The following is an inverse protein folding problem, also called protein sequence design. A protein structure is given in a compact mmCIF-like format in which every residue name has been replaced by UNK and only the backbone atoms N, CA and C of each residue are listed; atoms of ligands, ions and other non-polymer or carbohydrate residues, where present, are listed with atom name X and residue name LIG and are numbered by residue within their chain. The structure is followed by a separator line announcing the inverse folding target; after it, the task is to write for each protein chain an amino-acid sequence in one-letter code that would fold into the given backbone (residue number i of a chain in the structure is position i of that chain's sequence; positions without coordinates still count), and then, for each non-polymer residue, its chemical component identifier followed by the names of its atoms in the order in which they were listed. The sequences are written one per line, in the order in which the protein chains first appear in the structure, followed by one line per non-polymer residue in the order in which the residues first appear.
data_IF_527702158430
#
_entry.id   IF_527702158430
#
_cell.length_a   1.000
_cell.length_b   1.000
_cell.length_c   1.000
_cell.angle_alpha   90.00
_cell.angle_beta   90.00
_cell.angle_gamma   90.00
#
_symmetry.space_group_name_H-M   'P 1'
#
loop_
_entity.id
_entity.type
_entity.pdbx_description
1 polymer ?
#
# COMPACT_ATOMS: atom_id res chain seq x y z
N UNK A 1 31.47 8.71 -72.43
CA UNK A 1 30.48 9.52 -71.65
C UNK A 1 30.35 8.44 -70.65
N UNK A 2 31.18 7.91 -70.45
CA UNK A 2 30.78 6.76 -68.83
C UNK A 2 31.64 6.63 -67.97
N UNK A 3 32.79 7.24 -67.83
CA UNK A 3 34.27 7.12 -66.65
C UNK A 3 33.65 7.65 -65.69
N UNK A 4 32.29 8.44 -65.06
CA UNK A 4 32.61 9.68 -64.10
C UNK A 4 31.76 8.90 -63.32
N UNK A 5 30.91 7.74 -63.80
CA UNK A 5 29.70 7.26 -62.56
C UNK A 5 30.36 5.97 -61.86
N UNK A 6 31.35 5.19 -62.12
CA UNK A 6 31.78 4.27 -61.55
C UNK A 6 32.96 4.96 -60.34
N UNK A 7 33.68 6.04 -60.53
CA UNK A 7 33.92 6.76 -59.55
C UNK A 7 33.56 7.29 -58.78
N UNK A 8 32.37 7.86 -58.65
CA UNK A 8 30.57 8.17 -58.14
C UNK A 8 31.08 7.15 -57.15
N UNK A 9 30.40 6.10 -57.70
CA UNK A 9 30.08 5.23 -56.78
C UNK A 9 31.26 4.04 -56.12
N UNK A 10 32.31 4.50 -56.32
CA UNK A 10 33.49 3.81 -55.69
C UNK A 10 33.57 4.84 -54.14
N UNK A 11 33.23 6.37 -54.31
CA UNK A 11 33.54 7.69 -53.42
C UNK A 11 32.79 7.23 -52.44
N UNK A 12 30.88 6.47 -52.91
CA UNK A 12 30.26 6.25 -52.10
C UNK A 12 30.49 5.26 -51.08
N UNK A 13 30.67 4.05 -51.58
CA UNK A 13 31.23 2.57 -50.86
C UNK A 13 32.10 3.11 -49.91
N UNK A 14 33.26 3.96 -50.41
CA UNK A 14 34.36 4.29 -49.16
C UNK A 14 33.29 5.25 -48.23
N UNK A 15 32.71 6.16 -48.46
CA UNK A 15 31.89 6.93 -47.29
C UNK A 15 31.26 5.59 -46.85
N UNK A 16 30.61 4.78 -46.82
CA UNK A 16 29.63 3.75 -46.45
C UNK A 16 30.55 3.31 -45.09
N UNK A 17 31.39 2.32 -46.23
CA UNK A 17 32.65 1.64 -45.05
C UNK A 17 33.61 2.88 -43.92
N UNK A 18 33.87 4.03 -43.73
CA UNK A 18 33.98 5.61 -42.95
C UNK A 18 32.79 5.36 -42.25
N UNK A 19 31.53 5.42 -42.58
CA UNK A 19 30.63 5.49 -41.28
C UNK A 19 30.28 4.31 -40.52
N UNK A 20 30.34 3.23 -41.18
CA UNK A 20 29.62 1.63 -40.68
C UNK A 20 31.17 1.63 -39.96
N UNK A 21 32.48 1.83 -40.09
CA UNK A 21 34.08 1.70 -39.17
C UNK A 21 33.58 2.93 -38.14
N UNK A 22 33.18 4.20 -38.13
CA UNK A 22 32.97 5.09 -36.87
C UNK A 22 31.69 4.75 -35.86
N UNK A 23 30.43 3.76 -36.65
CA UNK A 23 29.64 3.38 -35.75
C UNK A 23 30.21 2.51 -34.88
N UNK A 24 30.82 1.34 -35.84
CA UNK A 24 31.26 0.19 -34.84
C UNK A 24 32.84 0.24 -33.87
N UNK A 25 33.00 1.18 -34.01
CA UNK A 25 34.05 1.74 -33.33
C UNK A 25 33.45 3.10 -32.11
N UNK A 26 32.01 3.64 -32.32
CA UNK A 26 31.63 4.30 -31.31
C UNK A 26 30.76 3.24 -30.68
N UNK A 27 30.55 2.13 -31.22
CA UNK A 27 29.33 1.02 -30.54
C UNK A 27 30.42 0.50 -29.54
N UNK A 28 32.17 0.05 -30.32
CA UNK A 28 32.65 -0.70 -29.11
C UNK A 28 33.39 0.36 -28.01
N UNK A 29 33.10 1.80 -28.11
CA UNK A 29 33.76 2.58 -26.97
C UNK A 29 32.30 2.69 -26.35
N UNK A 30 31.14 2.43 -26.33
CA UNK A 30 30.02 2.53 -25.37
C UNK A 30 29.64 1.54 -24.51
N UNK A 31 30.92 0.77 -24.13
CA UNK A 31 30.81 0.05 -23.27
C UNK A 31 30.66 0.11 -21.73
N UNK A 32 29.21 -0.20 -21.25
CA UNK A 32 29.27 0.61 -19.87
C UNK A 32 30.14 0.19 -18.82
N UNK A 33 30.93 0.76 -18.55
CA UNK A 33 31.72 0.96 -17.48
C UNK A 33 30.92 0.22 -15.72
N UNK A 34 31.68 -0.94 -15.53
CA UNK A 34 30.99 -1.63 -14.36
C UNK A 34 31.02 -0.80 -12.94
N UNK A 35 30.81 0.08 -13.14
CA UNK A 35 30.52 1.15 -11.81
C UNK A 35 29.16 0.47 -10.94
N UNK A 36 28.18 -0.08 -11.37
CA UNK A 36 27.10 -0.86 -10.52
C UNK A 36 27.62 -1.85 -9.50
N UNK A 37 28.65 -2.79 -9.68
CA UNK A 37 28.99 -3.93 -8.93
C UNK A 37 30.24 -3.35 -8.17
N UNK A 38 30.63 -2.49 -8.44
CA UNK A 38 31.76 -2.14 -7.72
C UNK A 38 31.02 -1.15 -6.82
N UNK A 39 30.06 -0.02 -6.97
CA UNK A 39 29.30 0.40 -5.65
C UNK A 39 28.33 -0.23 -4.85
N UNK A 40 28.03 -1.87 -5.54
CA UNK A 40 27.51 -2.73 -4.33
C UNK A 40 28.17 -3.16 -3.56
N UNK A 41 29.46 -3.33 -3.87
CA UNK A 41 30.37 -4.26 -2.96
C UNK A 41 31.09 -2.74 -1.99
N UNK A 42 31.11 -1.82 -2.37
CA UNK A 42 31.26 -0.49 -1.04
C UNK A 42 30.33 -0.52 -0.32
N UNK A 43 28.85 -0.85 -1.18
CA UNK A 43 27.83 -0.52 0.28
C UNK A 43 27.91 -1.96 1.18
N UNK A 44 28.33 -3.10 0.73
CA UNK A 44 28.35 -4.66 1.40
C UNK A 44 29.66 -4.36 2.26
N UNK A 45 30.91 -3.53 2.35
CA UNK A 45 31.55 -3.11 2.94
C UNK A 45 31.55 -1.99 4.73
N UNK A 46 30.11 -2.06 4.52
CA UNK A 46 29.60 -0.72 5.57
C UNK A 46 28.98 -0.82 5.90
N UNK A 47 27.81 -2.00 5.47
CA UNK A 47 26.25 -2.49 6.22
C UNK A 47 25.93 -3.94 5.75
N UNK A 48 25.79 -5.04 6.37
CA UNK A 48 25.09 -6.25 5.93
C UNK A 48 24.17 -6.82 6.74
N UNK A 49 23.26 -7.21 5.83
CA UNK A 49 21.70 -7.55 6.32
C UNK A 49 21.07 -9.44 6.34
N UNK A 50 21.43 -9.36 7.46
CA UNK A 50 21.05 -11.15 7.42
C UNK A 50 19.85 -11.72 7.30
N UNK A 51 18.47 -10.43 7.57
CA UNK A 51 17.35 -10.71 7.54
C UNK A 51 17.04 -9.42 6.90
N UNK A 52 15.79 -8.63 6.83
CA UNK A 52 15.28 -10.39 5.16
C UNK A 52 16.76 -10.11 4.53
N UNK A 53 16.74 -11.45 3.59
CA UNK A 53 17.25 -11.88 2.03
C UNK A 53 16.05 -11.74 1.13
N UNK A 54 17.05 -10.77 0.22
CA UNK A 54 16.40 -10.87 -1.10
C UNK A 54 15.64 -11.64 -1.76
N UNK A 55 13.77 -11.12 -2.09
CA UNK A 55 12.52 -11.91 -2.22
C UNK A 55 12.26 -12.97 -0.91
N UNK A 56 13.09 -12.62 -0.26
CA UNK A 56 12.18 -13.23 1.71
C UNK A 56 10.45 -12.72 1.26
N UNK A 57 10.09 -13.86 1.80
CA UNK A 57 8.46 -14.15 2.20
C UNK A 57 8.05 -13.34 3.45
N UNK A 58 7.72 -12.05 3.73
CA UNK A 58 7.49 -11.29 4.89
C UNK A 58 6.59 -11.30 5.05
N UNK A 59 5.53 -11.87 6.41
CA UNK A 59 4.31 -12.03 6.85
C UNK A 59 3.48 -10.26 7.31
N UNK A 60 3.50 -10.30 8.38
CA UNK A 60 2.89 -9.07 8.98
C UNK A 60 3.89 -8.62 9.96
N UNK A 61 4.80 -9.41 10.24
CA UNK A 61 6.24 -8.66 11.07
C UNK A 61 7.45 -9.10 10.40
N UNK A 62 8.17 -7.53 10.06
CA UNK A 62 9.53 -7.42 9.48
C UNK A 62 10.38 -7.71 10.46
N UNK A 63 11.33 -8.52 10.19
CA UNK A 63 12.51 -8.54 11.16
C UNK A 63 13.82 -8.03 10.38
N UNK A 64 13.73 -6.71 10.61
CA UNK A 64 15.20 -6.47 10.25
C UNK A 64 16.88 -6.57 11.33
N UNK A 65 17.91 -7.68 10.87
CA UNK A 65 18.84 -8.21 11.31
C UNK A 65 19.89 -7.63 10.77
N UNK A 66 21.10 -7.32 11.07
CA UNK A 66 22.22 -7.14 10.31
C UNK A 66 23.24 -6.17 11.82
N UNK A 67 24.34 -5.98 10.54
CA UNK A 67 25.43 -4.94 11.11
C UNK A 67 25.95 -3.99 10.39
N UNK A 68 26.32 -2.96 10.98
CA UNK A 68 27.00 -1.93 9.81
C UNK A 68 28.01 -1.42 10.87
N UNK A 69 28.94 -0.90 9.85
CA UNK A 69 30.29 0.13 10.72
C UNK A 69 29.59 1.32 11.40
N UNK A 70 30.20 2.21 12.00
CA UNK A 70 29.98 2.83 12.99
C UNK A 70 29.49 4.30 12.30
N UNK A 71 30.40 4.31 11.19
CA UNK A 71 29.71 5.82 9.93
C UNK A 71 28.41 5.12 9.83
N UNK A 72 27.67 4.57 9.45
CA UNK A 72 26.90 4.25 9.14
C UNK A 72 25.75 4.65 10.04
N UNK A 73 26.03 4.92 11.52
CA UNK A 73 25.05 5.29 12.31
C UNK A 73 25.33 6.83 13.02
N UNK A 74 24.24 7.83 13.58
CA UNK A 74 24.21 8.64 14.33
C UNK A 74 23.72 8.93 15.34
N UNK A 75 23.85 8.97 16.32
CA UNK A 75 23.34 9.24 17.80
C UNK A 75 22.93 7.69 18.13
N UNK A 76 23.90 6.52 17.32
CA UNK A 76 23.59 5.14 17.78
C UNK A 76 22.09 4.32 17.06
N UNK A 77 22.12 5.46 15.71
CA UNK A 77 20.66 5.13 15.03
C UNK A 77 21.36 5.38 13.82
N UNK A 78 20.17 4.70 12.77
CA UNK A 78 20.08 4.87 11.23
C UNK A 78 18.78 4.57 10.53
N UNK A 79 18.12 5.01 9.88
CA UNK A 79 17.10 5.08 9.16
C UNK A 79 16.54 3.73 8.21
N UNK A 80 15.59 3.49 8.19
CA UNK A 80 14.97 2.77 7.70
C UNK A 80 13.35 3.10 6.66
N UNK A 81 13.81 2.12 5.80
CA UNK A 81 11.95 2.77 4.90
C UNK A 81 11.68 1.37 4.57
N UNK A 82 10.37 0.81 4.68
CA UNK A 82 9.70 -0.25 3.98
C UNK A 82 8.69 0.51 2.71
N UNK A 83 9.05 0.36 1.66
CA UNK A 83 8.08 0.74 0.28
C UNK A 83 7.59 -0.46 -0.38
N UNK A 84 6.23 -0.03 -0.67
CA UNK A 84 5.41 -1.01 -1.72
C UNK A 84 6.18 -1.14 -3.24
N UNK A 85 5.35 -1.73 -3.91
CA UNK A 85 6.07 -2.43 -5.65
C UNK A 85 6.24 -0.50 -6.29
N UNK A 86 5.24 0.23 -5.89
CA UNK A 86 4.65 1.23 -6.11
C UNK A 86 5.75 2.45 -5.80
N UNK A 87 6.76 2.24 -4.84
CA UNK A 87 7.73 2.96 -4.01
C UNK A 87 7.12 3.84 -3.37
N UNK A 88 5.99 3.66 -2.94
CA UNK A 88 5.16 4.19 -1.85
C UNK A 88 5.45 3.67 -0.53
N UNK A 89 5.87 4.85 0.28
CA UNK A 89 6.25 3.98 2.34
C UNK A 89 5.21 3.05 3.20
N UNK A 90 5.02 2.17 2.95
CA UNK A 90 4.38 1.56 3.92
C UNK A 90 4.77 1.82 5.24
N UNK A 91 5.62 1.56 5.54
CA UNK A 91 6.76 2.36 7.01
C UNK A 91 7.78 2.82 6.80
N UNK A 92 8.49 3.62 7.74
CA UNK A 92 9.51 4.05 8.22
C UNK A 92 10.14 4.07 9.93
N UNK A 93 11.55 4.28 9.83
CA UNK A 93 11.55 4.04 11.36
C UNK A 93 13.06 3.87 11.44
N UNK A 94 13.81 3.46 12.32
CA UNK A 94 15.22 3.72 12.88
C UNK A 94 15.43 2.42 13.19
N UNK A 95 16.46 1.61 13.00
CA UNK A 95 17.51 0.60 13.43
C UNK A 95 18.70 1.27 14.50
N UNK A 96 18.60 0.40 15.39
CA UNK A 96 19.49 1.11 16.41
C UNK A 96 20.44 -0.31 16.75
N UNK A 97 22.25 0.51 17.38
CA UNK A 97 23.19 -0.40 17.23
C UNK A 97 22.96 -0.70 18.76
N UNK A 98 23.39 -2.08 18.37
CA UNK A 98 23.09 -2.61 20.10
C UNK A 98 24.79 -2.86 20.84
N UNK A 99 25.15 -2.32 20.50
CA UNK A 99 27.00 -1.77 21.12
C UNK A 99 27.19 -0.59 21.22
N UNK A 100 28.76 -0.02 21.18
CA UNK A 100 28.95 1.27 21.02
C UNK A 100 29.58 1.97 19.37
N UNK A 101 28.52 1.82 18.98
CA UNK A 101 29.01 2.60 17.69
C UNK A 101 29.84 3.33 17.25
N UNK A 102 30.92 4.27 18.14
CA UNK A 102 32.00 4.94 17.65
C UNK A 102 33.34 4.36 17.41
N UNK A 103 33.03 3.10 16.49
CA UNK A 103 33.54 2.38 15.97
C UNK A 103 34.40 1.95 14.71
N UNK A 104 35.29 1.62 13.89
CA UNK A 104 34.86 1.14 12.56
C UNK A 104 35.14 -0.14 12.45
N UNK A 105 34.76 -1.26 13.62
CA UNK A 105 33.90 -2.36 13.77
C UNK A 105 32.70 -2.42 12.98
N UNK A 106 32.35 -3.81 12.84
CA UNK A 106 30.82 -3.66 12.31
C UNK A 106 30.15 -3.92 13.78
N UNK A 107 28.71 -3.33 14.01
CA UNK A 107 27.88 -2.95 15.39
C UNK A 107 26.64 -3.89 14.50
N UNK A 108 26.06 -4.62 15.55
CA UNK A 108 24.81 -5.47 15.01
C UNK A 108 23.96 -4.38 15.66
N UNK A 109 22.63 -4.70 15.17
CA UNK A 109 21.41 -4.15 14.78
C UNK A 109 20.29 -5.46 14.96
N UNK A 110 19.34 -4.97 15.39
CA UNK A 110 17.80 -5.61 14.95
C UNK A 110 16.37 -4.81 15.62
N UNK A 111 15.39 -5.01 14.45
CA UNK A 111 14.61 -4.30 14.67
C UNK A 111 13.55 -5.58 14.70
N UNK A 112 12.22 -5.55 14.98
CA UNK A 112 10.49 -6.13 14.55
C UNK A 112 9.94 -4.83 14.35
N UNK A 113 8.74 -5.03 12.99
CA UNK A 113 8.13 -4.23 12.93
C UNK A 113 7.14 -4.64 12.34
N UNK A 114 5.62 -4.50 12.77
CA UNK A 114 4.55 -4.74 12.24
C UNK A 114 4.14 -3.66 11.00
N UNK A 115 4.10 -4.62 9.72
CA UNK A 115 3.75 -4.03 8.36
C UNK A 115 2.70 -4.19 7.78
N UNK A 116 2.21 -3.50 7.27
CA UNK A 116 0.47 -3.70 6.59
C UNK A 116 0.23 -3.47 5.14
N UNK A 117 1.32 -4.60 4.43
CA UNK A 117 1.45 -4.10 2.80
C UNK A 117 0.23 -4.03 2.08
N UNK A 118 -0.17 -3.87 0.58
CA UNK A 118 -1.01 -3.55 -0.01
C UNK A 118 -0.82 -4.54 -0.83
N UNK A 119 0.57 -4.48 -1.85
CA UNK A 119 0.85 -5.02 -2.92
C UNK A 119 2.05 -6.09 -2.64
N UNK A 120 1.86 -7.32 -3.34
CA UNK A 120 2.91 -8.98 -3.32
C UNK A 120 4.26 -8.49 -3.00
N UNK A 121 4.95 -7.12 -3.37
CA UNK A 121 6.12 -6.95 -3.37
C UNK A 121 6.69 -5.40 -3.05
N UNK A 122 7.49 -5.00 -2.37
CA UNK A 122 8.36 -4.27 -1.74
C UNK A 122 10.05 -3.97 -1.62
N UNK A 123 10.29 -3.23 -1.38
CA UNK A 123 11.66 -3.18 -1.34
C UNK A 123 11.53 -2.81 0.51
N UNK A 124 12.56 -3.65 0.89
CA UNK A 124 13.43 -2.68 2.60
C UNK A 124 14.44 -1.89 1.81
N UNK A 125 14.63 -0.37 2.41
CA UNK A 125 15.52 0.94 2.16
C UNK A 125 16.16 0.64 3.70
N UNK A 126 17.57 0.46 3.31
CA UNK A 126 18.43 0.77 4.63
C UNK A 126 19.26 1.97 4.51
N UNK A 127 18.82 3.78 5.05
CA UNK A 127 20.02 4.53 4.81
C UNK A 127 20.78 4.86 5.77
N UNK A 128 22.21 5.18 5.38
CA UNK A 128 23.13 5.94 6.55
C UNK A 128 22.65 7.23 7.04
N UNK A 129 22.71 7.59 8.25
CA UNK A 129 22.69 9.06 8.62
C UNK A 129 23.74 10.06 7.67
N UNK A 130 22.95 10.95 6.96
CA UNK A 130 23.94 11.78 6.73
C UNK A 130 23.63 13.08 6.84
N UNK A 131 23.64 13.70 8.00
CA UNK A 131 24.31 14.71 8.81
C UNK A 131 24.48 16.13 7.97
N UNK A 132 25.27 15.70 7.43
CA UNK A 132 25.80 16.73 6.06
C UNK A 132 24.81 17.79 5.12
N UNK A 133 23.72 16.49 4.63
CA UNK A 133 22.78 16.69 3.64
C UNK A 133 23.35 16.52 2.40
N UNK A 134 25.08 16.29 2.20
CA UNK A 134 25.50 16.39 0.94
C UNK A 134 24.79 15.23 0.34
N UNK A 135 24.24 15.12 -1.03
CA UNK A 135 24.28 13.86 -1.97
C UNK A 135 25.18 12.79 -2.16
N UNK A 136 26.19 13.24 -2.29
CA UNK A 136 27.66 12.25 -2.59
C UNK A 136 27.51 11.91 -1.34
N UNK A 137 27.49 11.04 -0.49
CA UNK A 137 27.00 10.99 0.86
C UNK A 137 25.96 10.52 1.30
N UNK A 138 25.16 10.10 0.92
CA UNK A 138 23.43 9.64 0.66
C UNK A 138 24.10 8.11 0.03
N UNK A 139 24.23 7.27 0.89
CA UNK A 139 24.20 5.48 0.74
C UNK A 139 23.82 5.33 1.55
N UNK A 140 22.62 3.60 0.66
CA UNK A 140 21.55 3.31 0.45
C UNK A 140 21.61 1.66 0.35
N UNK A 141 21.43 1.00 1.00
CA UNK A 141 21.02 -0.54 0.82
C UNK A 141 19.77 -0.62 0.79
N UNK A 142 19.32 -1.73 -0.79
CA UNK A 142 17.73 -1.94 -1.13
C UNK A 142 17.48 -3.05 -1.43
N UNK A 143 16.79 -4.19 -0.70
CA UNK A 143 16.94 -5.46 -0.20
C UNK A 143 15.20 -5.45 -0.91
N UNK A 144 15.28 -5.95 -1.92
CA UNK A 144 13.28 -6.43 -2.79
C UNK A 144 12.93 -7.75 -1.73
N UNK A 145 11.71 -7.30 -1.37
CA UNK A 145 10.99 -8.13 0.02
C UNK A 145 10.10 -8.47 -1.01
N UNK A 146 8.95 -9.73 -0.20
CA UNK A 146 7.83 -10.17 -0.86
C UNK A 146 6.78 -10.21 0.33
N UNK A 147 5.42 -10.33 -0.15
CA UNK A 147 4.59 -9.79 1.20
C UNK A 147 3.76 -10.59 1.51
N UNK A 148 3.56 -11.46 2.31
CA UNK A 148 1.87 -12.17 2.41
C UNK A 148 1.24 -11.76 2.94
N UNK A 149 0.55 -11.74 1.53
CA UNK A 149 -1.15 -10.92 1.66
C UNK A 149 -1.94 -11.92 2.94
N UNK A 150 -2.07 -13.35 2.53
CA UNK A 150 -3.03 -13.93 3.12
C UNK A 150 -3.22 -13.68 4.77
N UNK A 151 -2.28 -13.23 5.72
CA UNK A 151 -2.85 -12.39 6.78
C UNK A 151 -3.31 -11.39 7.06
N UNK A 152 -3.12 -10.27 5.92
CA UNK A 152 -4.11 -9.07 5.46
C UNK A 152 -5.29 -9.20 4.97
N UNK A 153 -5.58 -10.27 3.95
CA UNK A 153 -6.72 -10.57 3.40
C UNK A 153 -8.25 -11.29 4.46
N UNK A 154 -7.05 -11.84 5.54
CA UNK A 154 -8.01 -12.93 6.45
C UNK A 154 -8.67 -11.60 7.66
N UNK A 155 -8.36 -10.55 8.16
CA UNK A 155 -8.71 -9.71 8.54
C UNK A 155 -10.03 -8.79 7.77
N UNK A 156 -10.48 -9.25 6.64
CA UNK A 156 -11.63 -9.00 5.96
C UNK A 156 -12.47 -10.20 5.75
N UNK A 157 -12.17 -11.48 5.86
CA UNK A 157 -12.71 -12.39 4.76
C UNK A 157 -13.09 -13.49 6.39
N UNK A 158 -11.90 -13.60 7.41
CA UNK A 158 -12.19 -14.12 8.55
C UNK A 158 -12.57 -13.95 9.42
N UNK A 159 -13.36 -12.58 9.55
CA UNK A 159 -14.08 -11.94 10.33
C UNK A 159 -15.30 -12.76 10.91
N UNK A 160 -15.12 -13.13 12.25
CA UNK A 160 -16.31 -13.72 12.30
C UNK A 160 -17.76 -13.18 12.13
N UNK A 161 -18.96 -13.60 11.49
CA UNK A 161 -19.75 -13.40 10.94
C UNK A 161 -21.18 -13.05 11.86
N UNK A 162 -22.27 -11.95 12.18
CA UNK A 162 -23.02 -12.02 12.87
C UNK A 162 -24.33 -11.49 12.17
N UNK A 163 -25.31 -11.87 12.37
CA UNK A 163 -26.71 -11.52 11.67
C UNK A 163 -27.30 -10.21 12.12
N UNK A 164 -27.78 -9.63 11.49
CA UNK A 164 -28.48 -8.25 12.09
C UNK A 164 -29.51 -8.23 11.37
N UNK A 165 -30.83 -7.46 12.05
CA UNK A 165 -31.77 -7.35 11.31
C UNK A 165 -32.18 -5.78 11.26
N UNK A 166 -32.43 -5.37 9.85
CA UNK A 166 -32.89 -4.33 9.48
C UNK A 166 -34.22 -4.70 9.17
N UNK A 167 -34.87 -3.11 9.16
CA UNK A 167 -36.71 -2.98 8.91
C UNK A 167 -36.75 -2.28 8.12
N UNK A 168 -37.93 -2.88 7.20
CA UNK A 168 -38.05 -1.69 6.28
C UNK A 168 -39.55 -2.21 6.05
N UNK A 169 -40.25 -1.16 5.07
CA UNK A 169 -42.04 -1.80 4.92
C UNK A 169 -42.11 -2.14 3.57
N UNK A 170 -43.09 -3.15 3.52
CA UNK A 170 -43.33 -3.89 2.45
C UNK A 170 -44.74 -3.91 1.61
N UNK A 171 -44.85 -3.84 0.54
CA UNK A 171 -46.30 -3.58 0.14
C UNK A 171 -47.21 -5.00 -0.04
N UNK A 172 -46.39 -6.21 0.01
CA UNK A 172 -47.10 -7.74 -0.27
C UNK A 172 -47.34 -8.01 0.98
N UNK A 173 -46.63 -7.71 2.00
CA UNK A 173 -47.13 -8.08 3.55
C UNK A 173 -48.10 -7.15 4.28
N UNK A 174 -48.06 -6.03 3.87
CA UNK A 174 -49.18 -5.01 4.06
C UNK A 174 -50.12 -4.04 3.25
N UNK A 175 -50.69 -5.21 2.35
CA UNK A 175 -51.51 -4.16 1.51
C UNK A 175 -52.86 -2.99 2.06
N UNK A 176 -52.53 -2.93 3.34
CA UNK A 176 -53.72 -1.79 3.87
C UNK A 176 -52.48 -0.52 3.77
N UNK A 177 -51.91 -0.65 3.44
CA UNK A 177 -50.68 -0.18 3.31
C UNK A 177 -50.65 1.35 4.61
N UNK A 178 -50.64 0.81 6.02
CA UNK A 178 -50.52 0.98 7.43
C UNK A 178 -50.02 2.35 8.26
N UNK A 179 -48.32 2.01 7.05
CA UNK A 179 -47.47 3.08 7.60
C UNK A 179 -46.96 2.77 8.60
N UNK A 180 -47.52 1.66 9.68
CA UNK A 180 -46.56 1.97 11.27
C UNK A 180 -45.62 0.18 11.47
N UNK A 181 -46.45 -0.30 9.91
CA UNK A 181 -45.66 -2.39 9.70
C UNK A 181 -44.32 -1.91 9.15
N UNK A 182 -43.40 -2.39 9.88
CA UNK A 182 -42.01 -3.11 8.89
C UNK A 182 -41.76 -4.03 9.22
N UNK A 183 -40.59 -4.89 8.35
CA UNK A 183 -40.64 -6.20 8.39
C UNK A 183 -38.87 -6.33 8.34
N UNK A 184 -38.27 -7.27 8.60
CA UNK A 184 -36.83 -7.80 8.62
C UNK A 184 -36.52 -7.75 7.80
N UNK A 185 -35.23 -7.83 7.56
CA UNK A 185 -34.27 -8.55 6.40
C UNK A 185 -33.36 -8.43 7.20
N UNK A 186 -32.69 -9.66 7.00
CA UNK A 186 -31.16 -10.39 7.67
C UNK A 186 -30.36 -9.42 6.83
N UNK A 187 -29.13 -8.99 7.36
CA UNK A 187 -28.23 -8.47 6.97
C UNK A 187 -26.67 -8.90 7.65
N UNK A 188 -25.97 -9.50 6.76
CA UNK A 188 -24.82 -10.37 7.28
C UNK A 188 -23.30 -9.21 7.61
N UNK A 189 -22.83 -9.24 8.85
CA UNK A 189 -22.73 -8.13 9.47
C UNK A 189 -20.77 -8.62 9.74
N UNK A 190 -20.13 -7.90 10.22
CA UNK A 190 -18.51 -8.36 10.63
C UNK A 190 -18.52 -8.40 11.96
N UNK A 191 -18.61 -9.34 13.20
CA UNK A 191 -18.93 -9.37 14.32
C UNK A 191 -18.20 -8.24 14.87
N UNK A 192 -19.24 -7.17 15.67
CA UNK A 192 -18.31 -5.61 16.30
C UNK A 192 -18.78 -5.60 17.53
N UNK A 193 -18.17 -5.07 18.43
CA UNK A 193 -18.78 -4.47 19.64
C UNK A 193 -19.52 -2.93 18.88
N UNK A 194 -19.61 -2.40 18.25
CA UNK A 194 -20.83 -1.27 17.56
C UNK A 194 -21.46 -1.74 16.90
N UNK A 195 -22.19 -3.06 17.99
CA UNK A 195 -23.71 -3.54 17.27
C UNK A 195 -24.89 -1.96 16.92
N UNK A 196 -24.89 -1.00 17.29
CA UNK A 196 -26.01 -0.24 17.19
C UNK A 196 -25.55 0.58 15.94
N UNK A 197 -24.39 1.13 15.38
CA UNK A 197 -24.19 1.48 14.59
C UNK A 197 -23.49 0.80 13.51
N UNK A 198 -23.42 -0.49 13.32
CA UNK A 198 -23.81 -1.25 12.42
C UNK A 198 -24.77 -1.54 11.62
N UNK A 199 -25.94 -1.90 12.57
CA UNK A 199 -27.07 -2.01 12.57
C UNK A 199 -27.73 -0.72 11.80
N UNK A 200 -27.54 0.47 12.22
CA UNK A 200 -28.05 1.65 11.56
C UNK A 200 -27.20 1.67 9.98
N UNK A 201 -25.82 1.89 9.89
CA UNK A 201 -25.30 1.60 8.73
C UNK A 201 -26.31 0.88 7.66
N UNK A 202 -26.01 -0.56 8.15
CA UNK A 202 -26.77 -1.31 7.10
C UNK A 202 -28.25 -1.14 6.77
N UNK A 203 -29.16 -0.43 7.76
CA UNK A 203 -30.27 0.36 7.47
C UNK A 203 -30.38 1.60 6.57
N UNK A 204 -29.78 2.32 6.62
CA UNK A 204 -29.46 3.74 5.72
C UNK A 204 -29.08 2.86 3.98
N UNK A 205 -28.09 2.10 3.80
CA UNK A 205 -27.37 1.72 2.49
C UNK A 205 -28.95 1.55 1.91
N UNK A 206 -30.07 1.50 2.75
CA UNK A 206 -31.50 0.41 1.99
C UNK A 206 -32.10 -0.41 1.98
N UNK A 207 -32.88 -0.71 0.68
CA UNK A 207 -33.43 -1.76 0.11
C UNK A 207 -32.26 -2.34 -1.07
N UNK A 208 -31.95 -3.84 -1.26
CA UNK A 208 -31.51 -4.26 -2.43
C UNK A 208 -32.10 -4.22 -4.02
N UNK A 209 -31.84 -3.96 -4.74
CA UNK A 209 -32.52 -4.24 -5.98
C UNK A 209 -33.61 -5.90 -5.86
N UNK A 210 -32.67 -7.14 -5.26
CA UNK A 210 -33.77 -8.55 -5.14
C UNK A 210 -34.71 -8.14 -3.69
N UNK A 211 -34.37 -7.22 -2.68
CA UNK A 211 -35.88 -7.03 -2.12
C UNK A 211 -36.97 -6.26 -2.63
N UNK A 212 -36.45 -4.87 -3.32
CA UNK A 212 -37.42 -4.41 -4.26
C UNK A 212 -38.51 -5.91 -4.91
N UNK A 213 -37.64 -6.24 -5.67
CA UNK A 213 -38.42 -7.19 -6.34
C UNK A 213 -39.40 -8.18 -5.48
N UNK A 214 -39.33 -8.56 -3.79
CA UNK A 214 -39.67 -8.86 -2.98
C UNK A 214 -40.90 -7.99 -2.48
N UNK A 215 -41.17 -6.85 -3.15
CA UNK A 215 -41.93 -5.73 -2.29
C UNK A 215 -41.44 -4.90 -1.49
N UNK A 216 -40.22 -4.91 -0.43
CA UNK A 216 -39.57 -4.07 -0.04
C UNK A 216 -39.58 -2.84 -0.59
N UNK A 217 -39.73 -1.86 0.66
CA UNK A 217 -39.32 -0.47 0.17
C UNK A 217 -38.79 0.52 1.23
N UNK A 218 -38.15 1.79 1.46
CA UNK A 218 -37.59 2.17 2.61
C UNK A 218 -38.06 3.86 2.01
N UNK A 219 -38.73 4.64 2.76
CA UNK A 219 -38.74 6.00 2.61
C UNK A 219 -37.27 6.95 3.05
N UNK A 220 -36.71 6.40 3.66
CA UNK A 220 -34.98 7.02 4.29
C UNK A 220 -34.42 7.42 2.52
N UNK A 221 -33.72 8.83 2.54
CA UNK A 221 -33.39 9.10 1.61
C UNK A 221 -32.00 8.62 1.39
N UNK A 222 -31.80 8.24 0.26
CA UNK A 222 -30.34 8.21 0.03
C UNK A 222 -29.00 8.76 0.53
N UNK A 223 -27.89 8.23 1.45
CA UNK A 223 -27.03 9.30 1.37
C UNK A 223 -27.25 10.12 3.00
N UNK A 224 -28.15 9.62 3.59
CA UNK A 224 -28.04 10.03 5.27
C UNK A 224 -27.19 9.38 5.91
N UNK A 225 -26.38 10.16 6.74
CA UNK A 225 -25.06 9.64 7.07
C UNK A 225 -25.30 10.01 8.78
N UNK A 226 -24.71 8.87 9.79
CA UNK A 226 -25.04 9.31 11.13
C UNK A 226 -23.47 10.03 11.37
N UNK A 227 -23.73 11.39 11.73
CA UNK A 227 -22.69 12.11 12.51
C UNK A 227 -22.69 11.79 13.97
N UNK A 228 -23.35 11.68 14.74
CA UNK A 228 -22.72 10.68 15.76
C UNK A 228 -23.99 9.66 16.64
N UNK A 229 -23.59 8.87 17.28
CA UNK A 229 -24.34 7.97 17.97
C UNK A 229 -23.68 7.46 19.63
N UNK A 230 -25.01 7.59 20.52
CA UNK A 230 -24.53 7.27 22.22
C UNK A 230 -25.92 6.94 23.16
N UNK A 231 -25.11 5.81 23.31
CA UNK A 231 -26.41 4.67 24.24
C UNK A 231 -26.14 5.42 25.77
N UNK A 232 -27.14 5.91 26.56
CA UNK A 232 -27.36 6.18 27.79
C UNK A 232 -28.41 5.75 28.17
N UNK A 233 -28.10 5.52 29.80
CA UNK A 233 -29.41 5.02 30.28
C UNK A 233 -31.06 4.31 29.22
N UNK A 234 -30.25 3.53 28.10
CA UNK A 234 -30.95 2.87 27.65
C UNK A 234 -31.77 3.33 26.63
N UNK A 235 -31.02 4.94 26.45
CA UNK A 235 -31.97 5.57 25.39
C UNK A 235 -30.43 6.06 24.29
N UNK A 236 -31.49 5.22 22.78
CA UNK A 236 -29.99 6.42 21.66
C UNK A 236 -30.05 6.88 21.12
N UNK A 237 -28.99 7.93 21.37
CA UNK A 237 -28.92 9.37 20.68
C UNK A 237 -28.52 9.28 19.34
N UNK A 238 -29.29 9.62 18.20
CA UNK A 238 -28.57 9.44 17.09
C UNK A 238 -28.58 10.70 16.33
N UNK A 239 -27.61 10.94 15.79
CA UNK A 239 -27.74 12.62 14.95
C UNK A 239 -27.20 12.42 13.58
N UNK A 240 -28.09 12.56 12.40
CA UNK A 240 -28.06 12.18 11.22
C UNK A 240 -27.85 13.34 10.59
N UNK A 241 -27.26 13.44 9.03
CA UNK A 241 -26.97 14.53 8.64
C UNK A 241 -28.06 15.44 7.97
N UNK A 242 -28.12 16.67 7.46
CA UNK A 242 -29.15 17.05 6.63
C UNK A 242 -30.41 16.11 5.45
N UNK A 243 -29.97 15.18 5.21
CA UNK A 243 -29.91 14.41 3.58
C UNK A 243 -31.51 13.98 4.47
N UNK A 244 -31.42 13.66 5.83
CA UNK A 244 -32.49 13.02 6.34
C UNK A 244 -33.78 13.72 6.28
N UNK A 245 -34.15 14.85 6.48
CA UNK A 245 -34.83 15.92 6.22
C UNK A 245 -35.14 16.29 4.69
N UNK A 246 -34.52 16.16 3.76
CA UNK A 246 -34.16 16.78 2.89
C UNK A 246 -35.55 16.25 2.08
N UNK A 247 -35.94 17.44 1.37
CA UNK A 247 -37.52 16.74 0.68
C UNK A 247 -38.53 15.99 0.76
N UNK A 248 -38.61 15.53 2.37
CA UNK A 248 -39.50 15.31 3.55
C UNK A 248 -40.94 15.55 3.63
N UNK A 249 -41.82 15.07 2.84
CA UNK A 249 -43.28 15.35 2.89
C UNK A 249 -44.15 13.99 2.55
N UNK A 250 -45.20 13.94 3.64
CA UNK A 250 -46.09 12.97 3.39
C UNK A 250 -46.10 12.04 5.01
N UNK A 251 -47.35 11.38 5.25
CA UNK A 251 -47.23 10.40 6.21
C UNK A 251 -46.87 9.28 5.91
N UNK A 252 -46.32 8.81 4.92
CA UNK A 252 -45.94 7.54 4.53
C UNK A 252 -44.67 7.44 3.37
#
# INVERSE_FOLDING_TARGET
MFKNKNILIIIILVLVIIIISGIFFYQKNSQPINHSNNKQNAIQEQIKVFKPQANDLINNILVIDGEAKGNWFFEATAPFYVLDSNFSTITSGFIQAKDNWMTENFVPFHQEIKIEPKTESGYLVLKNDNPSGLPEKDLFLMIPIKFDLSEMETSSENSEKMIIKVFFNNNNLDPEFSCNKVFPVEREVVKTQAIARAALEELLKGVSEEEKNQGYFTSINPDVKIQSLKIENGIAFVDFNEQLEFQVGGSC
#
